data_IF_374857504426
#
_entry.id   IF_374857504426
#
_cell.length_a   1.000
_cell.length_b   1.000
_cell.length_c   1.000
_cell.angle_alpha   90.00
_cell.angle_beta   90.00
_cell.angle_gamma   90.00
#
_symmetry.space_group_name_H-M   'P 1'
#
loop_
_entity.id
_entity.type
_entity.pdbx_description
1 polymer ?
#
# COMPACT_ATOMS: atom_id res chain seq x y z
N UNK A 1 -7.82 -28.01 39.37
CA UNK A 1 -8.41 -29.13 38.12
C UNK A 1 -9.40 -27.80 37.21
N UNK A 2 -7.98 -27.83 36.55
CA UNK A 2 -8.81 -27.52 34.95
C UNK A 2 -9.24 -25.97 34.78
N UNK A 3 -8.62 -24.84 34.94
CA UNK A 3 -8.76 -23.51 33.53
C UNK A 3 -8.84 -24.51 32.43
N UNK A 4 -9.83 -24.67 31.56
CA UNK A 4 -9.01 -24.95 30.00
C UNK A 4 -8.60 -23.79 29.17
N UNK A 5 -7.62 -23.89 28.77
CA UNK A 5 -7.66 -22.42 28.41
C UNK A 5 -7.92 -23.02 27.16
N UNK A 6 -8.80 -22.15 26.35
CA UNK A 6 -9.51 -22.18 24.91
C UNK A 6 -7.74 -21.97 24.11
N UNK A 7 -7.73 -22.69 23.67
CA UNK A 7 -6.50 -22.59 22.09
C UNK A 7 -7.33 -21.95 21.08
N UNK A 8 -7.20 -20.94 21.67
CA UNK A 8 -7.99 -20.32 20.15
C UNK A 8 -7.20 -20.58 18.72
N UNK A 9 -7.52 -21.86 17.91
CA UNK A 9 -6.57 -22.44 17.13
C UNK A 9 -6.99 -21.13 15.93
N UNK A 10 -5.83 -20.51 15.57
CA UNK A 10 -5.44 -19.46 14.56
C UNK A 10 -6.20 -19.74 13.09
N UNK A 11 -7.10 -19.52 13.16
CA UNK A 11 -7.40 -19.57 11.51
C UNK A 11 -6.09 -19.46 10.34
N UNK A 12 -5.57 -20.23 9.61
CA UNK A 12 -4.40 -20.02 8.68
C UNK A 12 -4.98 -19.93 7.85
N UNK A 13 -5.16 -18.57 6.90
CA UNK A 13 -5.94 -18.13 5.68
C UNK A 13 -5.02 -19.21 4.65
N UNK A 14 -5.96 -19.57 3.71
CA UNK A 14 -5.95 -19.76 2.49
C UNK A 14 -4.41 -19.45 1.84
N UNK A 15 -4.08 -20.43 1.22
CA UNK A 15 -2.53 -19.71 0.37
C UNK A 15 -2.81 -18.93 -0.77
N UNK A 16 -1.84 -18.39 -1.36
CA UNK A 16 -2.09 -17.52 -2.77
C UNK A 16 -2.89 -18.54 -4.16
N UNK A 17 -2.96 -20.03 -4.17
CA UNK A 17 -3.36 -20.44 -5.19
C UNK A 17 -5.00 -20.71 -4.69
N UNK A 18 -5.30 -21.18 -3.56
CA UNK A 18 -6.67 -21.28 -3.14
C UNK A 18 -7.45 -19.97 -3.11
N UNK A 19 -6.91 -18.63 -3.35
CA UNK A 19 -7.53 -17.64 -2.95
C UNK A 19 -7.83 -17.10 -4.62
N UNK A 20 -6.60 -17.80 -5.40
CA UNK A 20 -6.66 -17.08 -6.59
C UNK A 20 -8.18 -18.13 -7.25
N UNK A 21 -7.93 -19.38 -6.75
CA UNK A 21 -8.96 -20.44 -7.39
C UNK A 21 -10.87 -19.72 -6.46
N UNK A 22 -10.20 -19.12 -5.74
CA UNK A 22 -12.20 -18.89 -4.94
C UNK A 22 -12.12 -17.25 -5.67
N UNK A 23 -11.28 -16.63 -6.10
CA UNK A 23 -11.37 -15.63 -7.16
C UNK A 23 -11.92 -15.54 -8.72
N UNK A 24 -11.56 -16.61 -8.90
CA UNK A 24 -11.56 -17.34 -10.38
C UNK A 24 -13.01 -18.03 -10.57
N UNK A 25 -13.54 -18.33 -9.41
CA UNK A 25 -15.62 -18.94 -9.66
C UNK A 25 -16.32 -17.63 -9.40
N UNK A 26 -15.58 -16.27 -9.64
CA UNK A 26 -16.76 -15.56 -9.13
C UNK A 26 -17.24 -15.17 -10.78
N UNK A 27 -18.28 -14.51 -11.24
CA UNK A 27 -19.14 -14.97 -12.30
C UNK A 27 -18.58 -13.34 -12.32
N UNK A 28 -18.26 -13.07 -14.17
CA UNK A 28 -18.06 -11.45 -14.61
C UNK A 28 -17.51 -10.64 -13.88
N UNK A 29 -16.18 -11.53 -13.80
CA UNK A 29 -14.74 -10.73 -12.39
C UNK A 29 -14.49 -8.91 -13.65
N UNK A 30 -14.58 -7.83 -13.05
CA UNK A 30 -14.79 -6.35 -13.24
C UNK A 30 -12.81 -7.00 -14.26
N UNK A 31 -13.03 -6.00 -15.17
CA UNK A 31 -12.00 -5.17 -16.34
C UNK A 31 -11.62 -4.17 -15.93
N UNK A 32 -9.85 -4.07 -15.57
CA UNK A 32 -8.95 -3.32 -15.48
C UNK A 32 -9.13 -2.10 -16.72
N UNK A 33 -8.48 -0.83 -16.34
CA UNK A 33 -8.42 -0.08 -17.46
C UNK A 33 -7.06 0.35 -17.09
N UNK A 34 -6.30 0.66 -17.73
CA UNK A 34 -4.99 1.51 -17.61
C UNK A 34 -4.75 2.55 -18.06
N UNK A 35 -4.58 3.80 -17.08
CA UNK A 35 -4.75 5.02 -17.66
C UNK A 35 -3.56 5.54 -18.04
N UNK A 36 -3.86 7.35 -18.64
CA UNK A 36 -2.92 7.92 -19.72
C UNK A 36 -2.47 8.84 -18.58
N UNK A 37 -1.16 9.16 -19.17
CA UNK A 37 -0.36 10.52 -17.98
C UNK A 37 0.24 11.10 -19.54
N UNK A 38 -0.15 12.38 -19.25
CA UNK A 38 0.64 13.41 -19.75
C UNK A 38 2.07 14.02 -19.12
N UNK A 39 3.02 13.72 -19.20
CA UNK A 39 4.75 14.14 -18.67
C UNK A 39 5.26 15.16 -19.53
N UNK A 40 4.90 15.08 -20.82
CA UNK A 40 6.00 16.23 -21.46
C UNK A 40 7.09 15.59 -21.93
N UNK A 41 7.80 16.16 -22.64
CA UNK A 41 8.80 15.75 -23.41
C UNK A 41 10.35 15.72 -22.51
N UNK A 42 9.91 16.48 -21.36
CA UNK A 42 11.36 16.53 -20.56
C UNK A 42 11.33 15.16 -19.44
N UNK A 43 9.99 14.14 -19.63
CA UNK A 43 9.90 12.90 -19.01
C UNK A 43 9.54 11.98 -20.26
N UNK A 44 9.82 11.82 -21.37
CA UNK A 44 9.86 10.64 -22.56
C UNK A 44 10.66 9.84 -21.92
N UNK A 45 9.80 8.50 -22.26
CA UNK A 45 10.55 7.66 -21.62
C UNK A 45 10.36 6.88 -20.25
N UNK A 46 9.94 8.07 -19.08
CA UNK A 46 9.10 7.54 -18.05
C UNK A 46 7.98 6.82 -17.70
N UNK A 47 7.88 6.13 -16.98
CA UNK A 47 6.38 5.35 -16.22
C UNK A 47 5.80 6.42 -15.33
N UNK A 48 4.79 6.17 -15.21
CA UNK A 48 4.00 6.24 -14.14
C UNK A 48 3.43 4.93 -13.24
N UNK A 49 3.72 4.54 -12.16
CA UNK A 49 2.90 3.62 -11.72
C UNK A 49 2.81 3.68 -10.21
N UNK A 50 2.22 2.64 -9.36
CA UNK A 50 1.84 2.54 -7.96
C UNK A 50 1.11 3.70 -7.76
N UNK A 51 0.29 4.10 -8.39
CA UNK A 51 -0.45 5.57 -7.61
C UNK A 51 -1.21 5.34 -6.35
N UNK A 52 -0.94 6.67 -5.78
CA UNK A 52 -1.97 6.69 -4.46
C UNK A 52 -2.98 7.61 -4.78
N UNK A 53 -4.20 7.26 -4.43
CA UNK A 53 -5.46 8.56 -4.34
C UNK A 53 -4.97 9.41 -3.50
N UNK A 54 -5.11 10.71 -3.41
CA UNK A 54 -4.91 11.75 -2.56
C UNK A 54 -6.24 12.78 -2.82
N UNK A 55 -7.12 13.19 -1.78
CA UNK A 55 -7.90 14.16 -1.45
C UNK A 55 -7.39 15.51 -0.61
N UNK A 56 -7.47 16.97 -1.41
CA UNK A 56 -7.35 17.58 -0.58
C UNK A 56 -8.12 18.90 -1.04
N UNK A 57 -8.53 19.37 -0.06
CA UNK A 57 -9.78 20.25 -0.33
C UNK A 57 -10.86 20.32 -0.86
N UNK A 58 -11.40 18.61 -0.99
CA UNK A 58 -11.95 18.12 -1.93
C UNK A 58 -12.19 17.69 -3.09
N UNK A 59 -10.53 18.41 -3.41
CA UNK A 59 -10.25 17.79 -5.09
C UNK A 59 -9.58 16.80 -5.02
N UNK A 60 -9.61 15.77 -6.21
CA UNK A 60 -9.12 14.38 -6.06
C UNK A 60 -7.71 14.52 -6.72
N UNK A 61 -6.91 13.87 -6.37
CA UNK A 61 -5.72 13.99 -7.86
C UNK A 61 -4.57 12.25 -7.05
N UNK A 62 -4.21 11.87 -8.16
CA UNK A 62 -3.15 11.15 -7.68
C UNK A 62 -1.54 11.32 -7.62
N UNK A 63 -1.13 11.16 -6.50
CA UNK A 63 0.45 10.39 -6.63
C UNK A 63 0.71 9.36 -7.25
N UNK A 64 1.77 9.44 -8.47
CA UNK A 64 2.29 8.53 -8.95
C UNK A 64 4.17 7.99 -8.54
N UNK A 65 4.32 7.33 -8.74
CA UNK A 65 5.95 6.92 -9.19
C UNK A 65 6.24 7.41 -9.98
N UNK A 66 6.90 7.99 -10.38
CA UNK A 66 7.41 8.57 -11.85
C UNK A 66 8.70 8.11 -11.94
N UNK A 67 9.34 7.68 -13.14
CA UNK A 67 10.86 6.08 -13.29
C UNK A 67 10.98 5.99 -15.09
N UNK A 68 12.28 6.51 -14.87
CA UNK A 68 12.86 5.88 -15.94
C UNK A 68 12.36 4.88 -16.50
N UNK A 69 11.76 4.42 -17.49
CA UNK A 69 11.19 2.75 -17.98
C UNK A 69 12.35 1.55 -17.88
N UNK A 70 13.85 2.06 -18.28
CA UNK A 70 15.02 1.46 -17.73
C UNK A 70 15.61 1.48 -17.01
N UNK A 71 15.03 1.92 -16.00
CA UNK A 71 16.26 2.16 -14.83
C UNK A 71 15.32 2.39 -13.15
N UNK A 72 15.91 1.69 -12.40
CA UNK A 72 15.21 1.99 -11.35
C UNK A 72 15.90 2.76 -9.90
N UNK A 73 16.70 4.22 -10.85
CA UNK A 73 16.97 4.92 -10.12
C UNK A 73 16.69 6.19 -10.14
N UNK A 74 16.63 7.01 -9.43
CA UNK A 74 15.85 8.26 -9.30
C UNK A 74 14.61 8.75 -9.46
N UNK A 75 13.71 7.39 -9.07
CA UNK A 75 12.48 7.84 -8.68
C UNK A 75 12.31 8.53 -8.10
N UNK A 76 11.04 9.32 -8.67
CA UNK A 76 10.16 10.45 -8.27
C UNK A 76 8.70 10.44 -7.71
N UNK A 77 7.92 10.78 -6.67
CA UNK A 77 6.77 10.90 -6.65
C UNK A 77 6.29 12.52 -7.27
N UNK A 78 5.30 12.31 -8.07
CA UNK A 78 4.69 13.40 -9.06
C UNK A 78 3.21 13.19 -8.41
N UNK A 79 2.53 14.83 -8.14
CA UNK A 79 0.98 14.80 -8.17
C UNK A 79 0.51 14.98 -9.60
N UNK A 80 -0.66 14.26 -9.62
CA UNK A 80 -1.67 14.33 -10.86
C UNK A 80 -3.02 14.64 -11.33
N UNK A 81 -3.52 15.36 -12.03
CA UNK A 81 -4.89 15.81 -11.98
C UNK A 81 -5.63 15.17 -13.22
N UNK A 82 -6.31 14.60 -13.34
CA UNK A 82 -7.29 14.10 -14.20
C UNK A 82 -8.07 15.61 -15.07
N UNK A 83 -7.60 15.71 -16.67
CA UNK A 83 -8.06 16.77 -17.29
C UNK A 83 -9.67 15.77 -17.75
N UNK A 84 -10.41 16.93 -18.74
CA UNK A 84 -11.67 16.58 -19.41
C UNK A 84 -11.71 15.38 -20.22
N UNK A 85 -10.90 15.07 -20.68
CA UNK A 85 -10.28 13.83 -21.57
C UNK A 85 -10.36 12.20 -20.87
N UNK A 86 -9.80 12.89 -19.28
CA UNK A 86 -9.91 11.37 -18.71
C UNK A 86 -8.38 10.74 -18.96
N UNK A 87 -7.28 11.93 -19.33
CA UNK A 87 -5.74 11.29 -19.01
C UNK A 87 -5.50 12.55 -17.60
N UNK A 88 -4.58 11.99 -17.13
CA UNK A 88 -4.13 12.56 -16.09
C UNK A 88 -2.26 13.38 -16.29
N UNK A 89 -2.63 14.61 -16.21
CA UNK A 89 -2.39 15.87 -16.42
C UNK A 89 -1.22 15.98 -15.14
N UNK A 90 0.31 16.11 -15.05
CA UNK A 90 1.03 16.77 -14.03
C UNK A 90 0.17 18.27 -13.40
N UNK A 91 0.50 18.19 -12.11
CA UNK A 91 0.22 19.25 -11.39
C UNK A 91 0.86 20.44 -11.49
N UNK A 92 1.45 21.39 -12.20
CA UNK A 92 2.71 22.04 -12.13
C UNK A 92 2.78 22.88 -10.44
N UNK A 93 4.21 23.39 -9.87
CA UNK A 93 4.25 23.80 -8.86
C UNK A 93 3.73 22.47 -7.62
N UNK A 94 3.73 21.93 -7.81
CA UNK A 94 3.43 20.75 -6.64
C UNK A 94 4.41 20.47 -6.29
N UNK A 95 4.82 19.69 -5.01
CA UNK A 95 6.09 19.25 -4.67
C UNK A 95 6.11 17.97 -4.98
N UNK A 96 7.71 18.00 -5.74
CA UNK A 96 8.77 16.59 -6.47
C UNK A 96 9.09 16.18 -5.24
N UNK A 97 8.76 14.49 -4.68
CA UNK A 97 9.76 13.73 -4.04
C UNK A 97 10.39 13.22 -4.85
N UNK A 98 11.49 13.60 -4.65
CA UNK A 98 13.18 13.15 -5.63
C UNK A 98 13.10 11.76 -3.82
N UNK A 99 14.01 10.43 -5.31
CA UNK A 99 14.49 9.51 -4.34
C UNK A 99 13.75 8.71 -4.09
N UNK A 100 12.23 8.57 -4.39
CA UNK A 100 11.17 8.23 -3.32
C UNK A 100 10.46 7.11 -4.19
N UNK A 101 9.88 6.27 -3.66
CA UNK A 101 9.09 5.23 -4.35
C UNK A 101 7.48 4.82 -3.74
N UNK A 102 6.59 4.99 -4.70
CA UNK A 102 5.76 3.83 -4.34
C UNK A 102 4.94 4.77 -3.23
N UNK A 103 4.17 6.05 -3.63
CA UNK A 103 3.22 6.92 -2.85
C UNK A 103 2.53 6.07 -1.92
N UNK A 104 2.18 6.67 -0.85
CA UNK A 104 0.55 6.55 -0.41
C UNK A 104 0.12 7.68 0.48
N UNK A 105 -1.47 7.59 1.17
CA UNK A 105 -2.20 8.58 1.82
C UNK A 105 -2.07 7.91 2.63
N UNK A 106 -2.58 8.17 4.01
CA UNK A 106 -3.37 7.23 5.42
C UNK A 106 -4.36 8.28 5.97
N UNK A 107 -4.99 9.61 5.36
CA UNK A 107 -5.78 10.58 5.78
C UNK A 107 -5.58 11.34 6.45
N UNK A 108 -6.01 11.55 7.19
CA UNK A 108 -6.37 12.45 8.20
C UNK A 108 -6.00 11.44 9.95
N UNK A 109 -4.57 12.00 10.50
CA UNK A 109 -4.13 11.55 11.28
C UNK A 109 -3.71 12.18 12.54
N UNK A 110 -4.43 12.47 13.69
CA UNK A 110 -3.86 13.71 14.96
C UNK A 110 -4.16 14.78 14.17
N UNK A 111 -5.23 14.99 12.98
CA UNK A 111 -5.26 16.33 12.72
C UNK A 111 -4.72 16.79 11.54
N UNK A 112 -3.42 15.82 11.54
CA UNK A 112 -2.48 16.19 10.27
C UNK A 112 -2.91 15.08 8.80
N UNK A 113 -3.04 16.17 7.74
CA UNK A 113 -2.95 14.74 6.78
C UNK A 113 -1.58 14.21 6.67
N UNK A 114 -1.65 12.57 6.57
CA UNK A 114 -0.33 12.02 6.55
C UNK A 114 -0.18 11.31 5.08
N UNK A 115 0.69 11.91 4.45
CA UNK A 115 1.33 11.13 3.37
C UNK A 115 2.71 10.36 3.55
N UNK A 116 3.70 9.23 2.60
CA UNK A 116 4.65 9.24 2.56
C UNK A 116 5.37 8.23 1.35
N UNK A 117 6.06 7.43 1.19
CA UNK A 117 6.70 6.85 0.26
C UNK A 117 7.74 6.27 0.74
N UNK A 118 8.50 5.61 0.20
CA UNK A 118 9.52 4.76 0.16
C UNK A 118 10.80 5.49 -0.08
N UNK A 119 11.83 6.25 0.56
CA UNK A 119 13.06 6.63 0.53
C UNK A 119 14.04 5.94 -0.51
N UNK A 120 14.91 6.12 -1.30
CA UNK A 120 16.00 5.23 -1.75
C UNK A 120 17.19 6.18 -2.23
N UNK A 121 18.25 5.71 -1.62
CA UNK A 121 19.88 6.00 -1.96
C UNK A 121 20.49 5.53 -2.96
N UNK A 122 21.30 5.66 -3.38
CA UNK A 122 22.47 5.03 -4.21
C UNK A 122 23.48 5.40 -3.31
N UNK A 123 23.27 4.17 -2.69
CA UNK A 123 24.73 3.91 -1.59
C UNK A 123 24.86 2.56 -1.77
N UNK A 124 25.93 2.09 -1.38
CA UNK A 124 26.32 0.60 -1.40
C UNK A 124 25.01 -0.19 -0.59
N UNK A 125 24.93 -1.23 -0.97
CA UNK A 125 23.46 -2.56 -0.31
C UNK A 125 22.18 -1.73 -0.26
N UNK A 126 21.74 -0.51 -1.76
CA UNK A 126 20.68 0.46 -2.29
C UNK A 126 19.76 0.44 -0.59
N UNK A 127 20.43 1.04 0.64
CA UNK A 127 19.03 1.36 1.78
C UNK A 127 17.98 1.91 1.18
N UNK A 128 16.95 1.17 1.44
CA UNK A 128 15.66 2.28 1.56
C UNK A 128 14.97 2.01 2.72
N UNK A 129 14.31 3.24 3.10
CA UNK A 129 13.31 3.16 4.16
C UNK A 129 11.88 3.98 3.96
N UNK A 130 10.75 4.00 4.93
CA UNK A 130 9.39 4.70 4.98
C UNK A 130 10.18 5.93 5.29
N UNK A 131 9.38 7.21 4.84
CA UNK A 131 9.83 8.40 5.25
C UNK A 131 7.93 8.55 4.86
N UNK A 132 7.49 9.78 5.99
CA UNK A 132 6.15 10.30 6.29
C UNK A 132 6.22 11.53 6.75
N UNK A 133 5.46 12.39 5.69
CA UNK A 133 5.20 13.79 6.03
C UNK A 133 3.82 14.30 6.20
N UNK A 134 3.67 15.35 6.75
CA UNK A 134 2.45 15.44 7.52
C UNK A 134 2.33 17.29 6.90
N UNK A 135 0.93 17.36 6.62
CA UNK A 135 0.32 18.85 5.90
C UNK A 135 -0.82 19.33 6.84
N UNK A 136 -1.15 20.59 6.66
CA UNK A 136 -2.90 20.80 7.45
C UNK A 136 -3.59 20.78 6.67
N UNK A 137 -3.15 21.72 5.63
CA UNK A 137 -4.63 22.07 4.66
C UNK A 137 -4.28 21.49 2.90
N UNK A 138 -2.81 22.02 2.77
CA UNK A 138 -2.55 22.13 1.49
C UNK A 138 -0.93 21.30 1.09
N UNK A 139 -0.59 20.75 0.00
CA UNK A 139 0.65 20.00 -0.21
C UNK A 139 1.54 21.15 -0.32
N UNK A 140 1.59 22.14 -0.73
CA UNK A 140 2.50 23.54 -0.52
C UNK A 140 3.74 23.78 0.76
N UNK A 141 2.84 23.28 1.92
CA UNK A 141 2.85 23.57 3.07
C UNK A 141 4.47 23.03 3.06
N UNK A 142 4.35 21.92 2.28
CA UNK A 142 5.92 20.61 2.57
C UNK A 142 6.97 21.09 1.81
N UNK A 143 6.83 22.77 1.25
CA UNK A 143 7.46 23.55 0.48
C UNK A 143 8.09 24.56 1.05
N UNK A 144 9.17 24.59 1.84
CA UNK A 144 9.56 26.25 2.22
C UNK A 144 10.97 26.42 1.72
N UNK A 145 11.02 27.99 1.24
CA UNK A 145 11.82 28.45 0.29
C UNK A 145 12.72 27.63 -1.11
N UNK A 146 11.49 26.89 -1.73
CA UNK A 146 11.77 26.06 -2.24
C UNK A 146 12.12 24.48 -2.38
N UNK A 147 12.45 24.24 -1.25
CA UNK A 147 13.03 23.03 -0.66
C UNK A 147 11.64 22.13 -0.04
N UNK A 148 11.85 20.93 -0.36
CA UNK A 148 10.86 20.06 0.60
C UNK A 148 11.58 19.83 1.62
N UNK A 149 10.72 20.07 2.89
CA UNK A 149 10.47 19.96 4.25
C UNK A 149 10.89 18.50 4.92
N UNK A 150 11.72 18.52 5.70
CA UNK A 150 12.36 17.22 6.40
C UNK A 150 10.98 16.46 6.58
N UNK A 151 10.72 15.04 6.40
CA UNK A 151 10.38 14.25 6.80
C UNK A 151 10.06 13.89 8.39
N UNK A 152 8.68 13.76 8.88
CA UNK A 152 8.92 14.09 10.23
C UNK A 152 8.74 12.99 11.27
N UNK A 153 8.62 11.60 9.96
CA UNK A 153 9.08 10.77 10.88
C UNK A 153 10.22 9.66 9.42
N UNK A 154 11.25 9.12 9.86
CA UNK A 154 11.81 8.42 9.70
C UNK A 154 11.88 6.58 9.70
N UNK A 155 11.64 5.55 8.77
CA UNK A 155 11.64 4.35 9.02
C UNK A 155 12.62 4.32 9.54
N UNK A 156 13.28 2.73 10.05
CA UNK A 156 13.90 1.67 9.86
C UNK A 156 14.71 1.02 8.25
N UNK A 157 15.64 1.16 8.38
CA UNK A 157 16.51 0.80 6.96
C UNK A 157 16.16 -0.94 6.42
N UNK A 158 16.27 -0.55 5.71
CA UNK A 158 15.44 -1.61 4.74
C UNK A 158 14.08 -2.50 5.13
N UNK A 159 12.85 -1.31 5.71
CA UNK A 159 11.53 -1.36 5.70
C UNK A 159 10.75 -0.22 5.06
N UNK A 160 10.32 -1.11 4.15
CA UNK A 160 8.85 -0.54 3.83
C UNK A 160 7.25 0.02 4.28
N UNK A 161 6.48 0.45 4.21
CA UNK A 161 5.38 -0.05 4.54
C UNK A 161 4.81 0.20 5.98
N UNK A 162 5.44 1.42 6.49
CA UNK A 162 4.50 1.79 7.31
C UNK A 162 3.26 2.72 7.11
N UNK A 163 2.00 2.05 7.68
CA UNK A 163 0.90 3.05 7.13
C UNK A 163 0.25 3.05 8.75
N UNK A 164 -0.74 4.48 8.89
CA UNK A 164 -0.95 5.05 9.81
C UNK A 164 -2.79 4.66 10.03
N UNK A 165 -3.37 5.06 10.94
CA UNK A 165 -4.66 5.08 10.70
C UNK A 165 -5.50 5.65 12.41
N UNK A 166 -5.79 6.86 12.21
CA UNK A 166 -6.81 7.19 13.67
C UNK A 166 -7.81 5.89 13.88
N UNK A 167 -7.77 6.10 15.09
CA UNK A 167 -8.83 4.79 16.02
C UNK A 167 -10.11 5.62 16.17
N UNK A 168 -10.57 4.74 16.76
CA UNK A 168 -12.14 5.73 17.25
C UNK A 168 -11.64 5.98 18.66
N UNK A 169 -10.70 5.29 19.36
CA UNK A 169 -10.83 5.66 20.70
C UNK A 169 -9.24 6.65 20.66
N UNK A 170 -9.58 7.21 19.63
CA UNK A 170 -8.37 8.79 19.79
C UNK A 170 -6.75 8.28 19.34
N UNK A 171 -6.35 7.13 19.71
CA UNK A 171 -5.15 6.36 19.21
C UNK A 171 -5.05 6.49 17.82
N UNK A 172 -3.45 5.97 17.55
CA UNK A 172 -3.51 5.96 15.86
C UNK A 172 -2.74 4.64 15.71
N UNK A 173 -3.30 3.39 14.85
CA UNK A 173 -3.25 2.69 14.61
C UNK A 173 -1.76 2.52 13.85
N UNK A 174 -0.51 1.52 14.17
CA UNK A 174 0.30 1.90 13.32
C UNK A 174 0.83 0.59 12.58
N UNK A 175 0.43 0.25 11.46
CA UNK A 175 0.51 -1.05 10.87
C UNK A 175 2.02 -1.19 10.27
N UNK A 176 2.82 -1.81 10.40
CA UNK A 176 4.64 -2.09 9.88
C UNK A 176 4.66 -3.50 8.95
N UNK A 177 5.77 -3.44 8.48
CA UNK A 177 6.42 -4.71 7.61
C UNK A 177 7.60 -4.85 8.02
N UNK A 178 7.70 -5.65 9.23
CA UNK A 178 9.09 -6.20 9.58
C UNK A 178 9.68 -6.88 8.31
N UNK A 179 10.92 -7.42 8.10
CA UNK A 179 11.67 -8.18 6.75
C UNK A 179 12.81 -9.07 8.19
N UNK A 180 13.13 -10.01 7.35
CA UNK A 180 14.70 -10.48 7.95
C UNK A 180 14.07 -11.56 8.52
N UNK A 181 15.65 -12.71 8.44
CA UNK A 181 15.26 -14.09 8.90
C UNK A 181 14.79 -14.73 10.05
N UNK A 182 15.24 -13.48 11.32
CA UNK A 182 14.66 -13.64 12.11
C UNK A 182 13.50 -13.39 12.75
N UNK A 183 12.84 -12.41 12.10
CA UNK A 183 11.58 -11.61 12.52
C UNK A 183 11.25 -11.20 10.84
N UNK A 184 10.02 -11.20 10.48
CA UNK A 184 9.31 -11.47 9.44
C UNK A 184 9.25 -11.46 8.19
N UNK A 185 10.26 -12.36 7.81
CA UNK A 185 10.89 -12.70 6.56
C UNK A 185 11.05 -11.58 5.30
N UNK A 186 10.54 -12.51 4.01
CA UNK A 186 10.22 -11.42 3.15
C UNK A 186 9.45 -10.27 3.38
N UNK A 187 8.30 -10.37 3.94
CA UNK A 187 7.71 -9.49 5.20
C UNK A 187 6.46 -9.66 5.51
N UNK A 188 6.04 -9.52 6.54
CA UNK A 188 4.95 -9.80 7.19
C UNK A 188 4.36 -8.68 7.94
N UNK A 189 2.93 -8.31 8.21
CA UNK A 189 2.16 -7.19 8.69
C UNK A 189 2.65 -7.66 10.40
N UNK A 190 2.31 -6.10 10.95
CA UNK A 190 2.44 -6.13 11.95
C UNK A 190 1.69 -5.09 12.74
N UNK A 191 1.42 -4.63 13.74
CA UNK A 191 0.39 -3.68 14.27
C UNK A 191 0.82 -3.40 15.75
N UNK A 192 0.56 -2.19 16.33
CA UNK A 192 0.61 -1.25 17.38
C UNK A 192 -0.09 -0.42 17.36
N UNK A 193 -0.33 -0.16 18.67
CA UNK A 193 -0.96 1.46 18.66
C UNK A 193 -0.21 2.81 19.49
N UNK A 194 -0.47 3.88 18.99
CA UNK A 194 0.08 4.93 19.55
C UNK A 194 -0.62 5.87 20.33
N UNK A 195 -0.53 6.84 21.47
CA UNK A 195 -1.47 7.75 21.60
C UNK A 195 -1.58 9.29 20.86
N UNK A 196 -0.22 9.52 20.31
CA UNK A 196 -0.04 10.73 19.47
C UNK A 196 1.08 10.67 18.53
N UNK A 197 1.01 11.56 17.18
CA UNK A 197 2.32 11.07 16.34
C UNK A 197 3.73 11.46 16.76
N UNK A 198 3.61 12.12 18.13
CA UNK A 198 4.85 12.71 18.95
C UNK A 198 5.59 10.82 19.32
N UNK A 199 4.47 10.39 19.47
CA UNK A 199 5.01 8.70 20.03
C UNK A 199 5.96 7.89 19.11
N UNK A 200 5.39 8.08 17.68
CA UNK A 200 5.57 7.56 16.59
C UNK A 200 7.36 7.00 16.85
N UNK A 201 8.11 7.54 16.32
CA UNK A 201 9.38 7.56 16.37
C UNK A 201 9.75 6.31 17.55
N UNK A 202 9.38 7.03 19.24
CA UNK A 202 10.05 6.05 19.79
C UNK A 202 9.66 4.60 19.99
N UNK A 203 8.42 4.64 19.77
CA UNK A 203 7.17 3.38 19.78
C UNK A 203 7.51 2.22 18.88
N UNK A 204 7.65 2.98 17.42
CA UNK A 204 8.06 1.96 16.09
C UNK A 204 9.29 1.26 16.55
N UNK A 205 10.71 1.67 17.24
CA UNK A 205 11.90 1.19 17.39
C UNK A 205 11.98 0.11 18.55
N UNK A 206 10.93 0.27 19.54
CA UNK A 206 10.55 -0.46 20.80
C UNK A 206 9.97 -1.79 20.00
N UNK A 207 10.85 -2.68 20.36
CA UNK A 207 10.67 -4.00 19.58
C UNK A 207 9.56 -5.07 20.21
N UNK A 208 9.16 -4.59 21.61
CA UNK A 208 8.06 -5.13 22.28
C UNK A 208 7.00 -4.77 21.53
N UNK A 209 6.41 -3.82 20.90
CA UNK A 209 5.51 -2.94 19.72
C UNK A 209 5.56 -3.59 18.68
N UNK A 210 6.47 -4.03 18.19
CA UNK A 210 6.37 -4.77 16.42
C UNK A 210 5.63 -6.48 16.58
N UNK A 211 4.42 -6.74 16.89
CA UNK A 211 3.55 -7.61 17.16
C UNK A 211 3.27 -7.77 15.45
N UNK A 212 3.92 -9.26 15.16
CA UNK A 212 3.33 -9.60 13.87
C UNK A 212 1.66 -9.96 14.15
N UNK A 213 1.02 -10.00 13.16
CA UNK A 213 -0.34 -10.00 13.07
C UNK A 213 -0.08 -11.58 12.24
N UNK A 214 -1.00 -12.38 13.24
CA UNK A 214 -0.81 -13.71 13.10
C UNK A 214 -2.29 -14.37 11.74
N UNK A 215 -1.41 -15.01 10.25
CA UNK A 215 -2.84 -15.81 9.71
C UNK A 215 -3.14 -15.22 8.30
N UNK A 216 -2.03 -13.76 8.10
CA UNK A 216 -2.19 -13.15 6.95
C UNK A 216 -1.27 -14.07 5.92
N UNK A 217 -0.15 -14.73 6.16
CA UNK A 217 0.34 -15.10 5.12
C UNK A 217 1.28 -16.63 5.46
N UNK A 218 0.69 -17.48 4.41
CA UNK A 218 1.51 -18.68 4.64
C UNK A 218 2.75 -19.19 4.58
N UNK A 219 3.23 -19.23 5.96
CA UNK A 219 4.59 -20.01 5.96
C UNK A 219 4.55 -21.59 5.86
N UNK A 220 5.43 -21.78 4.75
CA UNK A 220 5.16 -22.79 3.75
C UNK A 220 6.56 -23.74 4.22
N UNK A 221 6.60 -25.05 4.46
CA UNK A 221 7.56 -26.21 4.90
C UNK A 221 7.74 -26.87 3.49
N UNK A 222 9.42 -26.23 3.25
CA UNK A 222 9.86 -26.68 1.80
C UNK A 222 9.74 -25.94 0.72
N UNK A 223 9.18 -24.46 0.78
CA UNK A 223 9.39 -23.19 -0.33
C UNK A 223 9.44 -22.38 0.26
N UNK A 224 8.98 -21.61 -0.94
CA UNK A 224 9.07 -19.94 -0.35
C UNK A 224 8.06 -19.41 0.29
N UNK A 225 8.14 -18.82 1.27
CA UNK A 225 6.48 -18.23 2.27
C UNK A 225 6.15 -16.70 1.42
N UNK A 226 5.03 -16.78 1.67
CA UNK A 226 4.03 -15.86 0.98
C UNK A 226 4.50 -14.23 2.07
N UNK A 227 4.37 -13.39 1.07
CA UNK A 227 4.86 -11.90 1.87
C UNK A 227 3.92 -10.98 1.05
N UNK A 228 3.80 -10.33 1.91
CA UNK A 228 2.99 -8.55 1.55
C UNK A 228 3.12 -7.46 2.62
N UNK A 229 2.11 -6.78 2.54
CA UNK A 229 1.91 -5.40 3.23
C UNK A 229 0.97 -4.53 3.24
N UNK A 230 0.48 -3.75 4.08
CA UNK A 230 -0.49 -2.90 3.60
C UNK A 230 -0.18 -1.74 3.14
N UNK A 231 -1.09 -1.11 2.66
CA UNK A 231 -1.13 -0.11 1.24
C UNK A 231 -2.25 0.75 1.85
N UNK A 232 -3.38 0.37 2.25
CA UNK A 232 -4.33 1.33 2.56
C UNK A 232 -5.20 1.39 3.39
N UNK A 233 -5.66 2.41 4.37
CA UNK A 233 -6.47 1.61 5.59
C UNK A 233 -7.87 2.60 5.36
N UNK A 234 -9.14 2.05 6.34
CA UNK A 234 -9.89 2.46 5.86
C UNK A 234 -10.74 2.24 8.05
N UNK A 235 -10.77 3.86 8.13
CA UNK A 235 -11.48 3.00 9.77
C UNK A 235 -12.90 2.50 9.38
N UNK A 236 -14.01 1.42 10.31
CA UNK A 236 -15.35 1.04 9.79
C UNK A 236 -16.00 1.54 11.10
N UNK A 237 -17.30 1.33 10.74
CA UNK A 237 -18.13 1.77 11.76
C UNK A 237 -18.45 1.57 12.98
N UNK A 238 -17.89 0.10 13.00
CA UNK A 238 -17.71 -0.67 14.43
C UNK A 238 -16.40 -0.80 15.42
N UNK A 239 -14.96 0.17 14.73
CA UNK A 239 -14.19 0.22 15.03
C UNK A 239 -13.15 -0.48 14.42
N UNK A 240 -13.31 -1.76 13.83
CA UNK A 240 -12.64 -2.16 13.32
C UNK A 240 -11.84 -1.85 12.09
N UNK A 241 -11.02 -2.47 11.21
CA UNK A 241 -10.11 -1.22 10.09
C UNK A 241 -10.22 -2.50 8.87
N UNK A 242 -10.63 -1.69 7.21
CA UNK A 242 -10.29 -2.58 6.40
C UNK A 242 -9.03 -2.56 5.93
N UNK A 243 -8.75 -3.70 5.67
CA UNK A 243 -7.22 -3.20 4.79
C UNK A 243 -7.03 -3.40 3.55
N UNK A 244 -6.73 -2.54 2.67
CA UNK A 244 -6.34 -3.10 1.40
C UNK A 244 -4.92 -3.19 1.21
N UNK A 245 -4.07 -4.40 0.90
CA UNK A 245 -2.88 -5.03 1.21
C UNK A 245 -2.94 -5.38 -0.59
N UNK A 246 -1.33 -5.57 -0.54
CA UNK A 246 -0.30 -6.74 -1.49
C UNK A 246 -0.46 -7.82 -0.69
N UNK A 247 -0.48 -9.42 -1.16
CA UNK A 247 -0.08 -10.41 -1.15
C UNK A 247 0.89 -11.16 -2.47
N UNK A 248 2.03 -11.94 -2.33
CA UNK A 248 3.02 -11.85 -3.23
C UNK A 248 3.75 -13.48 -2.40
N UNK A 249 4.01 -14.03 -4.16
CA UNK A 249 4.31 -15.28 -4.27
C UNK A 249 5.88 -15.10 -5.32
N UNK A 250 7.01 -16.68 -5.24
CA UNK A 250 6.74 -17.13 -6.57
C UNK A 250 6.35 -18.05 -7.01
N UNK A 251 5.25 -17.79 -8.11
CA UNK A 251 5.06 -18.79 -9.19
C UNK A 251 6.15 -19.59 -9.81
N UNK A 252 5.65 -21.01 -10.22
CA UNK A 252 6.01 -21.86 -10.61
C UNK A 252 7.32 -21.83 -11.62
N UNK A 253 7.50 -20.39 -12.63
CA UNK A 253 8.48 -20.06 -13.18
C UNK A 253 9.45 -18.91 -12.62
N UNK A 254 9.31 -19.30 -11.30
CA UNK A 254 10.49 -18.38 -10.69
C UNK A 254 10.56 -17.08 -10.61
N UNK A 255 8.94 -16.30 -10.89
CA UNK A 255 9.08 -14.54 -10.90
C UNK A 255 8.52 -14.73 -9.90
N UNK A 256 8.30 -12.96 -9.34
CA UNK A 256 7.26 -13.12 -8.28
C UNK A 256 5.78 -12.26 -8.87
N UNK A 257 4.87 -12.93 -8.17
CA UNK A 257 3.23 -12.33 -8.07
C UNK A 257 3.73 -11.50 -7.43
N UNK A 258 2.17 -10.49 -7.32
CA UNK A 258 1.99 -9.68 -6.54
C UNK A 258 0.32 -9.34 -6.69
N UNK A 259 -0.51 -9.82 -5.72
CA UNK A 259 -2.28 -9.46 -6.31
C UNK A 259 -2.78 -8.57 -4.80
N UNK A 260 -3.80 -8.01 -5.29
CA UNK A 260 -4.20 -6.90 -4.64
C UNK A 260 -5.32 -7.86 -3.88
N UNK A 261 -4.92 -7.74 -1.86
CA UNK A 261 -5.88 -8.36 -1.49
C UNK A 261 -6.77 -7.37 -0.57
N UNK A 262 -7.95 -7.36 -0.18
CA UNK A 262 -8.63 -6.96 1.22
C UNK A 262 -9.15 -8.06 2.35
N UNK A 263 -9.03 -7.46 3.75
CA UNK A 263 -9.54 -8.55 4.78
C UNK A 263 -9.66 -6.97 5.77
N UNK A 264 -10.62 -7.48 7.20
CA UNK A 264 -10.74 -6.59 8.08
C UNK A 264 -9.85 -7.14 8.99
N UNK A 265 -9.02 -6.21 9.84
CA UNK A 265 -8.42 -6.43 11.42
C UNK A 265 -8.90 -5.82 12.25
N UNK A 266 -9.16 -6.37 13.19
CA UNK A 266 -9.78 -6.65 14.69
C UNK A 266 -8.63 -6.29 15.70
N UNK A 267 -8.47 -5.00 16.27
CA UNK A 267 -7.01 -4.59 16.94
C UNK A 267 -7.21 -4.87 18.45
N UNK A 268 -8.69 -5.02 19.05
CA UNK A 268 -8.74 -5.61 20.05
C UNK A 268 -8.55 -6.96 20.51
N UNK A 269 -8.26 -7.77 19.68
CA UNK A 269 -8.22 -9.41 19.78
C UNK A 269 -7.19 -9.60 18.98
N UNK A 270 -6.45 -9.04 18.05
CA UNK A 270 -5.24 -9.20 17.14
C UNK A 270 -5.43 -10.11 15.85
N UNK A 271 -7.00 -10.08 15.84
CA UNK A 271 -7.69 -11.04 14.36
C UNK A 271 -8.02 -10.78 13.25
N UNK A 272 -7.66 -11.49 12.33
CA UNK A 272 -7.75 -11.40 11.19
C UNK A 272 -9.47 -11.76 10.10
N UNK A 273 -10.50 -11.24 9.57
CA UNK A 273 -11.09 -11.94 8.82
C UNK A 273 -10.86 -12.56 7.74
N UNK A 274 -11.80 -13.34 6.89
CA UNK A 274 -11.31 -14.05 5.55
C UNK A 274 -10.40 -12.66 5.02
N UNK A 275 -9.37 -13.42 4.23
CA UNK A 275 -8.67 -12.85 3.04
C UNK A 275 -9.26 -13.28 1.71
N UNK A 276 -9.66 -12.36 1.14
CA UNK A 276 -10.07 -11.92 -0.43
C UNK A 276 -9.04 -11.63 -1.26
N UNK A 277 -8.59 -12.11 -2.46
CA UNK A 277 -8.16 -11.12 -3.75
C UNK A 277 -9.30 -10.39 -4.41
N UNK A 278 -8.49 -9.19 -4.47
CA UNK A 278 -9.55 -7.79 -5.37
C UNK A 278 -9.41 -7.74 -6.29
N UNK A 279 -7.98 -8.13 -7.51
CA UNK A 279 -7.69 -7.73 -8.21
C UNK A 279 -6.05 -8.79 -8.47
N UNK A 280 -6.24 -9.41 -9.53
CA UNK A 280 -4.76 -9.63 -10.38
C UNK A 280 -4.75 -9.29 -11.59
N UNK A 281 -3.50 -9.73 -11.97
CA UNK A 281 -2.60 -8.76 -12.77
C UNK A 281 -3.56 -9.60 -14.59
N UNK A 282 -3.99 -10.00 -14.81
CA UNK A 282 -4.88 -10.71 -15.46
C UNK A 282 -6.07 -9.87 -16.13
N UNK A 283 -6.24 -9.62 -14.97
CA UNK A 283 -7.96 -8.26 -15.45
C UNK A 283 -7.57 -7.31 -16.24
N UNK A 284 -6.39 -6.65 -16.56
CA UNK A 284 -5.68 -5.40 -17.36
C UNK A 284 -5.25 -5.88 -18.32
N UNK A 285 -5.25 -5.24 -19.47
CA UNK A 285 -4.86 -4.80 -20.32
C UNK A 285 -3.01 -5.68 -20.18
N UNK A 286 -2.88 -6.17 -21.24
CA UNK A 286 -1.46 -6.94 -21.00
C UNK A 286 -0.09 -5.62 -21.55
N UNK A 287 0.57 -5.76 -20.41
CA UNK A 287 1.13 -4.95 -19.73
C UNK A 287 2.70 -5.81 -20.13
N UNK A 288 3.78 -4.90 -20.65
CA UNK A 288 5.56 -5.42 -20.35
C UNK A 288 5.76 -5.31 -19.14
N UNK A 289 6.09 -5.82 -18.33
CA UNK A 289 6.89 -6.24 -17.04
C UNK A 289 8.10 -5.24 -17.13
N UNK A 290 8.29 -4.11 -15.90
CA UNK A 290 9.51 -3.18 -15.91
C UNK A 290 10.85 -4.03 -15.71
N UNK A 291 11.09 -5.56 -15.14
CA UNK A 291 12.02 -6.20 -15.12
C UNK A 291 11.60 -7.61 -15.55
N UNK A 292 12.50 -8.54 -15.77
CA UNK A 292 12.44 -9.50 -16.27
C UNK A 292 12.13 -10.84 -15.07
N UNK A 293 12.28 -10.65 -14.23
CA UNK A 293 11.66 -11.24 -12.78
C UNK A 293 10.31 -11.06 -12.37
N UNK A 294 9.87 -10.13 -12.56
CA UNK A 294 8.17 -9.94 -12.22
C UNK A 294 7.66 -11.15 -13.19
N UNK A 295 6.78 -11.77 -12.53
CA UNK A 295 5.72 -12.32 -13.26
C UNK A 295 4.24 -11.59 -13.61
N UNK A 296 3.18 -11.75 -13.21
CA UNK A 296 1.63 -11.25 -12.40
C UNK A 296 1.84 -10.18 -11.69
N UNK A 297 2.07 -8.65 -11.69
CA UNK A 297 1.98 -8.13 -10.62
C UNK A 297 0.85 -6.90 -10.54
N UNK A 298 -0.09 -6.85 -9.58
CA UNK A 298 -0.69 -5.71 -9.13
C UNK A 298 -0.32 -5.48 -7.92
N UNK A 299 0.03 -3.81 -7.79
CA UNK A 299 0.29 -3.05 -6.37
C UNK A 299 -0.73 -2.73 -6.35
N UNK A 300 -1.14 -2.39 -4.93
CA UNK A 300 -2.37 -1.33 -4.85
C UNK A 300 -1.50 0.01 -4.29
N UNK A 301 -2.57 0.82 -5.00
CA UNK A 301 -2.43 2.25 -4.29
C UNK A 301 -3.21 2.76 -3.52
N UNK A 302 -4.77 2.46 -3.40
CA UNK A 302 -5.76 2.33 -2.75
C UNK A 302 -6.93 2.95 -3.73
N UNK A 303 -8.20 2.76 -2.59
CA UNK A 303 -9.28 2.72 -3.22
C UNK A 303 -10.65 4.01 -2.87
N UNK A 304 -11.26 4.52 -4.18
CA UNK A 304 -11.60 5.74 -3.65
C UNK A 304 -13.50 5.26 -4.08
N UNK A 305 -14.39 5.58 -3.01
CA UNK A 305 -15.70 5.45 -2.99
C UNK A 305 -16.32 5.57 -5.14
N UNK A 306 -16.85 5.40 -5.15
CA UNK A 306 -18.07 5.66 -6.94
C UNK A 306 -19.56 5.73 -6.30
N UNK A 307 -19.83 4.97 -5.48
CA UNK A 307 -20.98 5.08 -4.65
C UNK A 307 -20.76 4.41 -3.43
N UNK A 308 -22.19 4.15 -2.73
CA UNK A 308 -22.14 3.08 -1.90
C UNK A 308 -21.83 1.54 -1.62
N UNK A 309 -21.87 1.29 -2.79
CA UNK A 309 -21.68 -0.72 -2.80
C UNK A 309 -20.16 -0.98 -3.78
N UNK A 310 -19.69 0.60 -4.56
CA UNK A 310 -18.46 0.31 -5.43
C UNK A 310 -17.67 1.12 -4.76
N UNK A 311 -16.07 0.93 -5.38
CA UNK A 311 -14.96 1.59 -5.02
C UNK A 311 -14.21 1.41 -6.30
N UNK A 312 -13.25 2.53 -6.68
CA UNK A 312 -12.65 2.66 -8.03
C UNK A 312 -11.44 2.22 -6.82
N UNK A 313 -10.58 0.84 -7.69
CA UNK A 313 -9.63 0.76 -6.62
C UNK A 313 -8.51 0.94 -7.73
N UNK A 314 -7.56 2.20 -7.20
CA UNK A 314 -6.45 2.33 -8.06
C UNK A 314 -4.97 1.33 -7.51
N UNK A 315 -4.33 1.00 -8.64
CA UNK A 315 -2.98 -0.18 -9.24
C UNK A 315 -2.42 0.23 -9.82
N UNK A 316 -0.74 -0.34 -9.02
CA UNK A 316 0.66 -0.29 -10.53
C UNK A 316 0.71 -1.38 -11.26
N UNK A 317 0.50 -1.77 -12.26
CA UNK A 317 0.61 -3.24 -13.33
C UNK A 317 2.06 -3.11 -13.40
N UNK A 318 2.55 -4.43 -13.45
CA UNK A 318 3.89 -4.60 -13.69
C UNK A 318 4.71 -3.79 -13.71
N UNK A 319 5.13 -2.87 -12.49
CA UNK A 319 6.02 -1.63 -12.31
C UNK A 319 6.37 -1.09 -13.77
N UNK A 320 5.30 -0.79 -14.29
CA UNK A 320 5.00 -0.05 -15.57
C UNK A 320 4.29 0.87 -15.62
N UNK A 321 2.88 0.72 -15.56
CA UNK A 321 1.81 1.32 -15.72
C UNK A 321 0.53 1.93 -14.24
N UNK A 322 -0.04 2.33 -14.14
CA UNK A 322 -0.76 2.64 -13.81
C UNK A 322 -2.39 2.09 -14.40
N UNK A 323 -3.23 1.89 -13.33
CA UNK A 323 -4.68 1.13 -14.03
C UNK A 323 -5.60 1.67 -12.46
N UNK A 324 -6.75 1.54 -12.98
CA UNK A 324 -7.73 1.55 -12.02
C UNK A 324 -8.68 0.42 -12.42
N UNK A 325 -9.22 -0.12 -11.67
CA UNK A 325 -10.59 -1.41 -11.48
C UNK A 325 -11.64 -1.18 -11.07
N UNK A 326 -12.90 -1.42 -11.06
CA UNK A 326 -14.11 -0.62 -10.72
C UNK A 326 -14.81 -1.83 -9.88
N UNK A 327 -14.56 -1.90 -8.41
CA UNK A 327 -15.12 -2.95 -7.37
C UNK A 327 -16.09 -3.11 -7.13
N UNK A 328 -16.65 -4.30 -6.12
CA UNK A 328 -17.98 -4.21 -5.18
C UNK A 328 -17.00 -3.29 -3.86
N UNK A 329 -17.29 -2.84 -2.74
CA UNK A 329 -16.77 -2.40 -1.79
C UNK A 329 -16.26 -3.29 -1.24
N UNK A 330 -15.03 -3.33 -1.01
CA UNK A 330 -14.69 -5.15 0.08
C UNK A 330 -14.84 -5.07 1.86
N UNK A 331 -15.81 -3.99 1.84
CA UNK A 331 -15.98 -3.34 3.11
C UNK A 331 -17.34 -3.01 3.66
N UNK A 332 -18.38 -2.78 2.32
CA UNK A 332 -19.57 -2.08 2.71
C UNK A 332 -20.52 -2.21 3.47
N UNK A 333 -20.57 -3.56 3.70
CA UNK A 333 -21.56 -3.69 5.30
C UNK A 333 -21.55 -3.04 6.54
N UNK A 334 -19.72 -2.43 6.73
CA UNK A 334 -19.41 -1.81 7.94
C UNK A 334 -18.68 -0.06 7.47
N UNK A 335 -19.17 0.38 6.76
CA UNK A 335 -18.71 1.55 5.66
C UNK A 335 -20.00 2.50 6.86
#
# INVERSE_FOLDING_TARGET
MDRIEKESSVVVAPGIPELIDIHNREKNLPVGVLLKFNLGENLKGYSVYNPSPIEINGNKYLLGRVENRKSEKGAMVMLFSENEKGEWDIVEDAPVFKNTQDPFFCGIVDGFRIMGGVQTYEEEGNPYRTVIYSFKEDLSELVVKGDLVEPFFVGPEKMKGVRLIQRKNGKIGVFTRPQGDDYGGRGKIGYFEINSLDDLNKELFNKDNNKLIPGVFVERTGGEDEWGGVNSLYLLNDGRIGVLAHIADFGPDGKKNYHAISFIFDPDNNSVSELKIIATADQFPATESKMSHLGGVVYVGGAVPLNEDKVRLFVGVADAESGYIDIDHPFKDLM
#
